data_IF_292760434310
#
_entry.id   IF_292760434310
#
_cell.length_a   1.000
_cell.length_b   1.000
_cell.length_c   1.000
_cell.angle_alpha   90.00
_cell.angle_beta   90.00
_cell.angle_gamma   90.00
#
_symmetry.space_group_name_H-M   'P 1'
#
loop_
_entity.id
_entity.type
_entity.pdbx_description
1 polymer ?
#
# COMPACT_ATOMS: atom_id res chain seq x y z
N UNK A 1 -24.88 -5.39 5.26
CA UNK A 1 -24.78 -5.42 4.27
C UNK A 1 -23.58 -6.96 3.95
N UNK A 2 -24.12 -8.09 3.49
CA UNK A 2 -22.99 -9.28 3.52
C UNK A 2 -22.46 -9.52 2.02
N UNK A 3 -21.01 -9.24 2.27
CA UNK A 3 -20.42 -9.77 0.95
C UNK A 3 -18.88 -10.24 1.49
N UNK A 4 -18.88 -11.13 0.01
CA UNK A 4 -17.19 -11.86 -0.12
C UNK A 4 -15.86 -11.54 -0.89
N UNK A 5 -15.07 -10.59 0.07
CA UNK A 5 -14.05 -10.18 -0.64
C UNK A 5 -12.99 -11.41 -0.33
N UNK A 6 -12.05 -11.02 -1.50
CA UNK A 6 -10.56 -11.24 -1.62
C UNK A 6 -9.68 -10.94 -1.10
N UNK A 7 -9.47 -10.82 0.16
CA UNK A 7 -7.95 -10.59 0.98
C UNK A 7 -7.00 -11.22 1.21
N UNK A 8 -6.06 -10.83 0.11
CA UNK A 8 -4.59 -11.58 0.53
C UNK A 8 -4.58 -13.11 0.48
N UNK A 9 -5.16 -13.53 -0.89
CA UNK A 9 -5.32 -14.68 -1.77
C UNK A 9 -6.53 -15.86 -0.80
N UNK A 10 -7.37 -15.13 0.77
CA UNK A 10 -8.38 -16.03 1.15
C UNK A 10 -9.94 -15.18 0.66
N UNK A 11 -10.62 -16.13 0.46
CA UNK A 11 -12.24 -15.61 0.27
C UNK A 11 -12.27 -15.49 2.03
N UNK A 12 -13.41 -14.31 2.07
CA UNK A 12 -13.93 -14.04 3.50
C UNK A 12 -14.98 -13.24 3.27
N UNK A 13 -16.06 -13.88 3.89
CA UNK A 13 -17.40 -13.28 3.84
C UNK A 13 -17.12 -12.44 5.26
N UNK A 14 -18.00 -10.93 5.17
CA UNK A 14 -18.06 -10.29 5.85
C UNK A 14 -19.40 -9.75 6.12
N UNK A 15 -20.08 -9.40 7.02
CA UNK A 15 -21.63 -8.22 7.28
C UNK A 15 -20.87 -7.06 7.80
N UNK A 16 -21.03 -6.09 7.06
CA UNK A 16 -20.72 -4.68 7.06
C UNK A 16 -21.73 -4.20 7.01
N UNK A 17 -21.86 -2.47 8.32
CA UNK A 17 -22.56 -1.53 7.67
C UNK A 17 -22.78 -1.02 6.34
N UNK A 18 -23.43 -0.60 5.83
CA UNK A 18 -23.85 -0.31 4.32
C UNK A 18 -22.82 1.13 4.40
N UNK A 19 -22.03 1.13 3.48
CA UNK A 19 -20.98 2.50 3.14
C UNK A 19 -19.66 2.62 4.00
N UNK A 20 -19.79 1.36 4.93
CA UNK A 20 -18.51 1.12 5.22
C UNK A 20 -17.06 1.64 4.69
N UNK A 21 -16.15 2.19 4.61
CA UNK A 21 -15.22 2.10 3.90
C UNK A 21 -14.31 0.85 4.03
N UNK A 22 -13.42 0.25 2.93
CA UNK A 22 -12.42 -0.72 3.49
C UNK A 22 -11.58 -0.74 3.79
N UNK A 23 -11.10 0.36 4.39
CA UNK A 23 -10.50 0.37 5.86
C UNK A 23 -10.85 0.10 7.05
N UNK A 24 -11.90 0.37 7.00
CA UNK A 24 -12.21 -0.32 8.86
C UNK A 24 -12.66 -1.40 8.67
N UNK A 25 -13.50 -2.36 7.16
CA UNK A 25 -13.68 -3.61 7.11
C UNK A 25 -12.05 -4.68 7.17
N UNK A 26 -11.21 -3.98 6.84
CA UNK A 26 -9.91 -4.25 7.08
C UNK A 26 -9.22 -4.44 8.49
N UNK A 27 -9.09 -3.68 8.98
CA UNK A 27 -8.84 -3.43 10.63
C UNK A 27 -9.78 -3.65 11.40
N UNK A 28 -11.34 -3.64 11.49
CA UNK A 28 -12.19 -3.72 12.49
C UNK A 28 -12.85 -5.21 12.17
N UNK A 29 -12.91 -5.75 10.98
CA UNK A 29 -13.75 -6.65 10.98
C UNK A 29 -12.69 -7.90 10.55
N UNK A 30 -11.33 -7.96 9.82
CA UNK A 30 -10.40 -8.67 9.51
C UNK A 30 -9.22 -8.65 10.13
N UNK A 31 -9.21 -7.35 11.14
CA UNK A 31 -7.63 -7.63 12.21
C UNK A 31 -6.57 -7.47 11.98
N UNK A 32 -7.08 -6.39 9.97
CA UNK A 32 -5.72 -6.67 9.31
C UNK A 32 -5.15 -4.82 9.61
N UNK A 33 -4.07 -4.78 10.55
CA UNK A 33 -4.04 -3.26 11.53
C UNK A 33 -2.83 -2.49 10.75
N UNK A 34 -2.52 -3.67 9.80
CA UNK A 34 -0.98 -2.96 9.30
C UNK A 34 -1.61 -1.88 7.85
N UNK A 35 -2.71 -1.54 7.37
CA UNK A 35 -3.12 -0.25 6.94
C UNK A 35 -3.44 0.84 7.61
N UNK A 36 -3.07 1.98 7.77
CA UNK A 36 -3.76 2.70 8.94
C UNK A 36 -4.19 4.09 8.25
N UNK A 37 -5.22 4.75 9.33
CA UNK A 37 -6.28 5.66 8.85
C UNK A 37 -5.31 6.77 9.39
N UNK A 38 -5.27 7.91 8.43
CA UNK A 38 -4.65 9.77 8.92
C UNK A 38 -5.48 10.61 8.43
N UNK A 39 -6.26 10.31 7.18
CA UNK A 39 -7.15 11.48 6.54
C UNK A 39 -9.22 11.12 6.25
N UNK A 40 -8.57 10.17 5.96
CA UNK A 40 -10.41 9.53 5.27
C UNK A 40 -10.50 10.13 4.40
N UNK A 41 -9.98 11.07 3.72
CA UNK A 41 -10.42 11.66 2.62
C UNK A 41 -9.27 11.59 1.37
N UNK A 42 -8.72 10.28 1.31
CA UNK A 42 -7.54 10.07 0.03
C UNK A 42 -6.35 10.82 0.18
N UNK A 43 -5.87 12.03 0.72
CA UNK A 43 -4.88 12.79 0.90
C UNK A 43 -3.35 12.28 1.42
N UNK A 44 -3.32 11.44 2.33
CA UNK A 44 -2.46 11.32 3.31
C UNK A 44 -1.91 9.87 2.67
N UNK A 45 -2.33 9.22 2.10
CA UNK A 45 -2.25 7.64 1.55
C UNK A 45 -1.53 6.80 2.40
N UNK A 46 -2.01 6.66 4.11
CA UNK A 46 -1.84 5.61 5.14
C UNK A 46 -2.53 4.74 4.70
N UNK A 47 -3.52 4.66 4.35
CA UNK A 47 -4.26 3.61 4.17
C UNK A 47 -4.34 3.15 2.58
N UNK A 48 -3.29 3.18 2.08
CA UNK A 48 -3.20 2.36 0.27
C UNK A 48 -2.75 0.72 0.78
N UNK A 49 -3.70 0.59 0.04
CA UNK A 49 -3.78 -0.98 -0.30
C UNK A 49 -3.90 -1.12 -1.89
N UNK A 50 -3.68 -2.27 -2.26
CA UNK A 50 -3.42 -2.65 -3.49
C UNK A 50 -4.82 -3.63 -3.97
N UNK A 51 -5.45 -3.39 -5.11
CA UNK A 51 -6.89 -3.93 -5.35
C UNK A 51 -6.41 -4.61 -7.19
N UNK A 52 -6.35 -5.37 -7.36
CA UNK A 52 -6.18 -6.12 -8.52
C UNK A 52 -4.52 -5.29 -9.09
N UNK A 53 -4.01 -4.97 -8.18
CA UNK A 53 -2.43 -5.06 -8.04
C UNK A 53 -2.30 -3.61 -8.39
N UNK A 54 -3.66 -2.19 -8.45
CA UNK A 54 -3.37 -0.86 -8.50
C UNK A 54 -3.50 -0.24 -7.16
N UNK A 55 -2.40 0.46 -6.42
CA UNK A 55 -2.75 1.10 -5.28
C UNK A 55 -4.16 2.00 -5.54
N UNK A 56 -4.73 1.73 -4.47
CA UNK A 56 -5.94 2.59 -3.97
C UNK A 56 -5.93 2.65 -2.53
N UNK A 57 -6.63 4.20 -2.14
CA UNK A 57 -6.90 4.26 -0.85
C UNK A 57 -8.12 3.40 -0.31
N UNK A 58 -7.70 3.01 0.66
CA UNK A 58 -8.78 1.78 1.25
C UNK A 58 -9.79 2.90 2.11
N UNK A 59 -9.30 4.01 3.00
CA UNK A 59 -10.28 5.20 3.03
C UNK A 59 -11.65 5.65 2.30
N UNK A 60 -11.48 5.60 1.01
CA UNK A 60 -12.77 6.21 0.15
C UNK A 60 -12.90 5.14 -0.98
N UNK A 61 -12.84 3.71 -0.93
CA UNK A 61 -12.60 2.74 -1.08
C UNK A 61 -14.22 1.82 -0.78
N UNK A 62 -15.08 1.28 -1.17
CA UNK A 62 -16.22 0.61 -0.78
C UNK A 62 -16.21 -0.80 -1.19
N UNK A 63 -16.48 -1.87 -0.11
CA UNK A 63 -16.37 -3.28 -0.42
C UNK A 63 -17.58 -3.32 -1.93
N UNK A 64 -18.50 -3.07 -2.32
CA UNK A 64 -20.07 -3.15 -2.95
C UNK A 64 -18.76 -2.58 -4.37
N UNK A 65 -17.45 -1.26 -4.39
CA UNK A 65 -17.01 -0.72 -5.58
C UNK A 65 -15.88 -1.88 -6.13
N UNK A 66 -15.56 -3.18 -5.41
CA UNK A 66 -14.51 -4.04 -5.71
C UNK A 66 -14.84 -5.35 -5.43
N UNK A 67 -16.29 -5.41 -6.01
CA UNK A 67 -16.65 -7.33 -5.46
C UNK A 67 -16.13 -7.90 -6.64
N UNK A 68 -15.58 -9.17 -6.17
CA UNK A 68 -14.83 -10.05 -7.06
C UNK A 68 -13.33 -9.64 -7.66
N UNK A 69 -12.62 -8.46 -6.89
CA UNK A 69 -11.44 -7.95 -6.73
C UNK A 69 -10.91 -8.24 -5.82
N UNK A 70 -9.04 -8.79 -6.12
CA UNK A 70 -7.88 -9.47 -5.33
C UNK A 70 -7.69 -8.20 -4.74
N UNK A 71 -7.67 -7.96 -3.00
CA UNK A 71 -7.26 -7.15 -2.15
C UNK A 71 -6.11 -7.10 -1.72
N UNK A 72 -4.53 -6.63 -1.68
CA UNK A 72 -3.71 -7.58 -1.15
C UNK A 72 -3.52 -6.10 -0.08
N UNK A 73 -3.51 -6.15 1.44
CA UNK A 73 -2.71 -5.38 1.98
C UNK A 73 -1.31 -5.54 2.03
N UNK A 74 -0.66 -4.92 3.35
CA UNK A 74 0.59 -4.46 3.55
C UNK A 74 1.09 -6.10 4.44
N UNK A 75 0.29 -6.78 4.81
CA UNK A 75 0.44 -8.43 5.26
C UNK A 75 0.76 -8.68 4.41
N UNK A 76 -0.37 -9.09 3.58
CA UNK A 76 0.11 -10.14 2.38
C UNK A 76 0.98 -9.62 1.24
N UNK A 77 1.10 -8.52 1.45
CA UNK A 77 2.40 -7.84 0.26
C UNK A 77 3.80 -8.87 -0.22
N UNK A 78 3.53 -9.87 -0.68
CA UNK A 78 4.14 -10.59 -0.89
C UNK A 78 5.08 -11.20 -2.85
N UNK A 79 4.45 -9.95 -3.63
CA UNK A 79 5.15 -9.52 -5.02
C UNK A 79 6.68 -9.48 -5.22
N UNK A 80 7.25 -9.92 -6.40
CA UNK A 80 8.51 -9.76 -6.46
C UNK A 80 8.78 -8.05 -5.87
N UNK A 81 8.19 -6.84 -6.69
CA UNK A 81 8.43 -5.59 -6.38
C UNK A 81 8.55 -5.29 -5.07
N UNK A 82 7.48 -5.95 -3.92
CA UNK A 82 6.93 -5.38 -2.89
C UNK A 82 8.14 -6.28 -1.77
N UNK A 83 9.02 -7.28 -2.40
CA UNK A 83 10.13 -7.93 -1.45
C UNK A 83 11.05 -7.21 -1.70
N UNK A 84 10.78 -6.24 -3.21
CA UNK A 84 12.43 -5.40 -3.38
C UNK A 84 12.31 -4.32 -2.71
N UNK A 85 10.79 -3.53 -2.53
CA UNK A 85 10.75 -2.48 -1.91
C UNK A 85 10.91 -2.74 -0.14
N UNK A 86 10.43 -3.66 0.47
CA UNK A 86 10.94 -4.42 1.85
C UNK A 86 12.25 -4.39 2.26
N UNK A 87 13.13 -4.88 1.32
CA UNK A 87 14.21 -5.05 1.50
C UNK A 87 15.23 -3.53 1.14
N UNK A 88 14.58 -2.89 0.27
CA UNK A 88 15.36 -1.46 0.42
C UNK A 88 15.08 -0.56 1.65
N UNK A 89 13.92 -0.45 2.06
CA UNK A 89 13.65 -0.21 3.25
C UNK A 89 14.66 -0.68 4.73
N UNK A 90 14.44 -2.24 4.30
CA UNK A 90 15.53 -2.39 5.46
C UNK A 90 16.97 -1.96 5.45
N UNK A 91 17.55 -1.88 4.53
CA UNK A 91 18.59 -1.84 3.74
C UNK A 91 18.85 0.15 4.51
N UNK A 92 18.17 1.28 3.87
CA UNK A 92 18.31 2.08 4.05
C UNK A 92 17.50 2.59 5.47
N UNK A 93 17.47 1.48 6.51
CA UNK A 93 16.51 2.32 7.75
C UNK A 93 15.30 3.41 7.59
N UNK A 94 14.70 3.46 6.73
CA UNK A 94 13.68 4.34 6.37
C UNK A 94 13.24 4.79 7.40
N UNK A 95 12.46 4.06 8.08
CA UNK A 95 11.42 4.13 8.96
C UNK A 95 11.60 4.64 10.30
N UNK A 96 10.77 5.86 10.62
CA UNK A 96 11.31 6.82 12.01
C UNK A 96 9.70 6.21 13.22
N UNK A 97 8.79 7.06 13.13
CA UNK A 97 7.24 6.48 13.68
C UNK A 97 6.69 5.13 13.40
N UNK A 98 7.02 4.42 11.75
CA UNK A 98 6.32 3.49 11.07
C UNK A 98 4.72 4.10 10.59
N UNK A 99 4.09 5.11 11.10
CA UNK A 99 2.59 4.90 11.21
C UNK A 99 2.34 5.17 9.24
N UNK A 100 2.92 5.99 8.56
CA UNK A 100 2.93 5.94 7.27
C UNK A 100 3.38 5.01 6.74
N UNK A 101 4.35 4.11 7.27
CA UNK A 101 5.30 3.09 5.68
C UNK A 101 4.63 2.27 5.69
N UNK A 102 3.31 1.79 5.91
CA UNK A 102 2.80 0.63 5.12
C UNK A 102 1.86 1.33 4.01
N UNK A 103 1.64 1.85 4.12
CA UNK A 103 0.83 3.33 3.16
C UNK A 103 2.38 3.87 1.63
N UNK A 104 3.19 4.05 2.32
CA UNK A 104 4.46 4.85 1.37
C UNK A 104 5.03 2.92 0.49
N UNK A 105 5.17 2.08 1.16
CA UNK A 105 5.54 0.66 0.74
C UNK A 105 4.65 0.12 -0.36
N UNK A 106 3.22 0.67 0.16
CA UNK A 106 2.38 0.09 -1.28
C UNK A 106 2.29 0.63 -2.26
N UNK A 107 2.70 2.20 -2.14
CA UNK A 107 2.53 3.36 -3.40
C UNK A 107 4.11 2.83 -4.17
N UNK A 108 4.55 2.78 -3.48
CA UNK A 108 6.21 1.90 -3.69
C UNK A 108 6.21 1.10 -5.18
N UNK A 109 5.58 -0.17 -4.18
CA UNK A 109 5.71 -1.57 -4.76
C UNK A 109 4.61 -1.78 -6.18
N UNK A 110 3.13 -0.41 -6.06
CA UNK A 110 2.47 -0.06 -7.58
C UNK A 110 3.53 0.51 -7.98
N UNK A 111 4.29 1.44 -7.79
CA UNK A 111 4.95 2.55 -8.70
C UNK A 111 6.19 1.10 -9.63
N UNK A 112 6.84 0.62 -8.76
CA UNK A 112 7.48 -0.45 -9.61
C UNK A 112 6.78 -1.54 -10.64
N UNK A 113 5.95 -1.95 -10.34
CA UNK A 113 4.90 -2.89 -11.25
C UNK A 113 4.97 -2.44 -12.18
N UNK A 114 4.24 -1.21 -12.18
CA UNK A 114 3.82 -0.15 -13.32
C UNK A 114 5.38 0.34 -14.34
N UNK A 115 6.70 0.43 -13.70
CA UNK A 115 7.34 0.94 -14.35
C UNK A 115 8.34 0.61 -12.84
N UNK A 116 9.32 0.04 -13.62
CA UNK A 116 10.44 -0.86 -12.93
C UNK A 116 11.90 0.18 -12.80
N UNK A 117 11.72 1.02 -13.81
CA UNK A 117 13.12 2.32 -13.72
C UNK A 117 12.30 3.76 -14.03
N UNK A 118 11.46 3.76 -12.16
CA UNK A 118 11.23 5.47 -12.45
C UNK A 118 12.74 6.13 -12.21
N UNK A 119 12.71 7.29 -12.80
CA UNK A 119 13.66 8.32 -12.59
C UNK A 119 12.85 9.57 -11.63
N UNK A 120 14.12 9.93 -10.83
CA UNK A 120 13.75 10.65 -9.48
C UNK A 120 11.94 12.00 -9.56
N UNK A 121 12.14 12.17 -11.06
CA UNK A 121 10.77 13.00 -10.88
C UNK A 121 9.60 12.04 -10.89
N UNK A 122 9.64 11.09 -11.69
CA UNK A 122 8.60 9.97 -11.62
C UNK A 122 8.27 9.79 -9.77
N UNK A 123 9.36 9.28 -9.47
CA UNK A 123 8.88 8.98 -7.92
C UNK A 123 8.68 9.64 -7.52
N UNK A 124 8.84 11.39 -7.17
CA UNK A 124 8.63 11.94 -6.43
C UNK A 124 7.16 12.82 -7.12
N UNK A 125 6.66 12.01 -8.11
CA UNK A 125 5.19 12.49 -8.26
C UNK A 125 4.37 11.75 -7.98
N UNK A 126 4.99 10.14 -8.18
CA UNK A 126 4.11 9.13 -7.77
C UNK A 126 3.96 8.60 -6.39
N UNK A 127 5.15 9.31 -5.49
CA UNK A 127 4.66 9.19 -4.03
C UNK A 127 4.56 10.72 -3.07
N UNK A 128 3.95 11.70 -3.79
CA UNK A 128 3.50 12.68 -3.70
C UNK A 128 2.51 12.94 -2.71
N UNK A 129 1.41 11.95 -3.31
CA UNK A 129 0.39 11.31 -2.12
C UNK A 129 0.33 10.90 -0.61
N UNK A 130 1.73 10.32 -0.53
CA UNK A 130 2.02 9.73 0.62
C UNK A 130 2.98 10.64 1.86
N UNK A 131 1.87 11.32 2.90
CA UNK A 131 2.66 12.38 3.61
C UNK A 131 3.10 11.13 5.10
N UNK A 132 4.25 12.07 5.21
CA UNK A 132 4.99 11.54 6.55
C UNK A 132 5.32 12.42 7.75
N UNK A 133 4.54 12.32 8.94
CA UNK A 133 4.94 13.75 10.03
C UNK A 133 6.57 13.47 10.34
N UNK A 134 7.12 12.51 10.25
CA UNK A 134 8.44 12.21 10.64
C UNK A 134 9.74 13.00 9.83
N UNK A 135 8.95 13.23 8.32
CA UNK A 135 9.75 13.73 7.13
C UNK A 135 10.79 12.92 6.91
N UNK A 136 10.26 11.55 6.37
CA UNK A 136 11.14 10.22 5.66
C UNK A 136 11.55 10.59 4.52
N UNK A 137 10.75 11.58 3.72
CA UNK A 137 10.58 11.29 2.29
C UNK A 137 12.02 11.26 1.03
N UNK A 138 13.05 12.03 1.87
CA UNK A 138 14.17 11.57 1.31
C UNK A 138 15.24 10.24 1.39
N UNK A 139 14.53 9.42 2.54
CA UNK A 139 15.10 8.43 2.60
C UNK A 139 13.69 7.22 1.78
N UNK A 140 12.86 7.49 1.92
CA UNK A 140 11.62 6.77 0.81
C UNK A 140 11.63 6.92 -0.67
N UNK A 141 12.68 8.01 -1.40
CA UNK A 141 12.94 8.35 -2.48
C UNK A 141 13.96 7.66 -2.92
N UNK A 142 14.72 7.98 -2.13
CA UNK A 142 16.74 6.87 -1.85
C UNK A 142 15.96 5.20 -1.82
N UNK A 143 14.98 5.11 -0.94
CA UNK A 143 15.01 3.28 -1.20
C UNK A 143 14.33 2.70 -2.37
N UNK A 144 13.12 3.30 -2.98
CA UNK A 144 12.38 3.01 -4.37
C UNK A 144 13.38 3.15 -5.03
N UNK A 145 14.00 4.21 -5.39
CA UNK A 145 15.60 3.87 -6.36
C UNK A 145 16.15 2.93 -6.19
N UNK A 146 16.44 2.18 -4.70
CA UNK A 146 17.09 0.94 -4.22
C UNK A 146 17.03 -0.36 -4.81
N UNK A 147 15.30 -0.11 -4.61
CA UNK A 147 14.31 -1.50 -5.10
C UNK A 147 14.36 -1.75 -6.66
N UNK A 148 14.24 -0.19 -6.96
CA UNK A 148 14.43 -0.44 -8.57
C UNK A 148 15.48 -1.03 -9.08
N UNK A 149 16.86 -1.14 -8.76
CA UNK A 149 17.95 -1.73 -8.58
C UNK A 149 18.06 -3.39 -7.95
N UNK A 150 17.65 -3.50 -7.08
CA UNK A 150 17.62 -4.74 -6.65
C UNK A 150 17.05 -5.43 -7.77
N UNK A 151 15.45 -4.82 -8.61
CA UNK A 151 14.85 -5.42 -9.51
C UNK A 151 15.67 -5.77 -10.47
N UNK A 152 16.44 -4.95 -10.85
CA UNK A 152 17.21 -5.46 -12.12
C UNK A 152 18.88 -6.29 -11.74
N UNK A 153 18.55 -6.36 -10.58
CA UNK A 153 19.87 -7.65 -10.10
C UNK A 153 19.39 -8.54 -9.95
N UNK A 154 18.02 -8.97 -9.85
CA UNK A 154 17.50 -10.38 -10.02
C UNK A 154 16.66 -10.38 -11.36
N UNK A 155 16.92 -9.37 -12.39
CA UNK A 155 16.36 -10.06 -13.29
C UNK A 155 17.41 -11.04 -14.71
#
# INVERSE_FOLDING_TARGET
MRTTLKVNGRSVDVDVADGMPLLWVLRDELKLTGTKYGCGVASCGACTVHVDGVPLRSCVTYPEDIEGAEVTTIEGLATREGRAVQQAWAELDVVQCGYCQSGQIMSAAGLLAENGRPDPDEIDGYMEGNVCRCATYQRVRAAVARAAEILEDDS
#
